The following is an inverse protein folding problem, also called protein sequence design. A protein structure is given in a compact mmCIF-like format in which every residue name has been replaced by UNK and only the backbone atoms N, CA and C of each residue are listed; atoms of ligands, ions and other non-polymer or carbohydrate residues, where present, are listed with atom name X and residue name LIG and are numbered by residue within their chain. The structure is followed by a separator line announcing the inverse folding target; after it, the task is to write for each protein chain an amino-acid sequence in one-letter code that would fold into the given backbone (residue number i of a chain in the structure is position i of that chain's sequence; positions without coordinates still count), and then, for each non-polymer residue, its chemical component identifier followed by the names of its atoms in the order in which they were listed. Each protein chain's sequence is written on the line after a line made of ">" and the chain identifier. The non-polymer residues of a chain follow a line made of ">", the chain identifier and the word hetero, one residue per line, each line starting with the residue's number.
data_IF_177129636019
#
_entry.id   IF_177129636019
#
_cell.length_a   1.000
_cell.length_b   1.000
_cell.length_c   1.000
_cell.angle_alpha   90.00
_cell.angle_beta   90.00
_cell.angle_gamma   90.00
#
_symmetry.space_group_name_H-M   'P 1'
#
loop_
_entity.id
_entity.type
_entity.pdbx_description
1 polymer ?
#
# COMPACT_ATOMS: atom_id res chain seq x y z
N UNK A 1 21.57 0.37 0.43
CA UNK A 1 21.07 0.95 -0.57
C UNK A 1 19.68 -0.05 -0.20
N UNK A 2 19.25 1.33 -0.71
CA UNK A 2 17.39 1.56 0.21
C UNK A 2 16.87 1.05 -1.53
N UNK A 3 16.90 -0.37 -1.58
CA UNK A 3 16.00 -0.88 -2.42
C UNK A 3 14.45 -0.89 -1.93
N UNK A 4 13.70 0.34 -2.60
CA UNK A 4 12.57 0.11 -2.56
C UNK A 4 11.99 -0.74 -2.69
N UNK A 5 11.01 -1.42 -1.57
CA UNK A 5 10.25 -2.49 -1.68
C UNK A 5 9.45 -2.61 -2.55
N UNK A 6 8.65 -3.09 -3.28
CA UNK A 6 7.64 -3.57 -3.87
C UNK A 6 6.70 -5.26 -4.09
N UNK A 7 5.88 -5.27 -4.31
CA UNK A 7 4.96 -6.39 -4.79
C UNK A 7 4.26 -5.92 -5.65
N UNK A 8 4.77 -6.61 -6.88
CA UNK A 8 3.51 -6.93 -8.12
C UNK A 8 2.47 -7.23 -7.77
N UNK A 9 0.82 -6.81 -7.70
CA UNK A 9 -0.15 -7.55 -7.22
C UNK A 9 -0.94 -8.26 -8.69
N UNK A 10 -0.90 -7.42 -9.68
CA UNK A 10 -0.94 -8.04 -10.95
C UNK A 10 -0.65 -6.84 -12.26
N UNK A 11 -1.58 -7.29 -13.16
CA UNK A 11 -0.65 -6.71 -14.50
C UNK A 11 -1.11 -5.15 -14.54
N UNK A 12 -1.57 -4.28 -13.54
CA UNK A 12 -1.89 -2.74 -13.63
C UNK A 12 -1.50 -1.90 -12.09
N UNK A 13 -1.73 -3.61 -10.89
CA UNK A 13 -1.61 -3.03 -9.74
C UNK A 13 0.23 -3.35 -8.55
N UNK A 14 0.42 -2.64 -8.43
CA UNK A 14 1.94 -2.92 -7.34
C UNK A 14 1.77 -1.82 -5.90
N UNK A 15 2.07 -2.90 -4.80
CA UNK A 15 2.36 -2.14 -3.33
C UNK A 15 4.02 -1.91 -3.66
N UNK A 16 4.17 -0.29 -3.00
CA UNK A 16 5.08 0.01 -2.68
C UNK A 16 5.35 0.10 -0.85
N UNK A 17 6.72 0.07 -0.28
CA UNK A 17 6.92 0.63 0.97
C UNK A 17 7.90 1.62 0.69
N UNK A 18 7.23 3.29 0.62
CA UNK A 18 8.24 3.81 -0.11
C UNK A 18 8.08 5.21 1.04
N UNK A 19 8.51 6.27 0.92
CA UNK A 19 8.03 7.95 1.30
C UNK A 19 7.53 8.17 0.20
N UNK A 20 6.64 9.11 0.92
CA UNK A 20 5.93 10.26 0.69
C UNK A 20 5.67 11.33 0.42
N UNK A 21 5.40 12.54 -0.95
CA UNK A 21 5.57 13.88 -0.68
C UNK A 21 4.76 14.39 0.78
N UNK A 22 5.44 15.38 0.91
CA UNK A 22 4.12 16.47 1.96
C UNK A 22 2.90 16.82 1.20
N UNK A 23 2.84 16.91 -0.14
CA UNK A 23 1.84 17.44 -1.23
C UNK A 23 1.03 15.88 -1.01
N UNK A 24 1.28 14.89 -1.78
CA UNK A 24 0.64 13.20 -1.26
C UNK A 24 -0.30 13.32 0.14
N UNK A 25 0.69 13.70 1.16
CA UNK A 25 0.27 13.55 2.24
C UNK A 25 -0.97 14.48 2.59
N UNK A 26 -0.70 15.41 2.43
CA UNK A 26 -1.71 16.53 2.60
C UNK A 26 -3.18 16.63 1.46
N UNK A 27 -3.19 16.05 0.16
CA UNK A 27 -3.82 15.74 -0.64
C UNK A 27 -4.81 14.36 -0.35
N UNK A 28 -4.33 13.41 0.37
CA UNK A 28 -4.79 12.15 1.05
C UNK A 28 -5.61 12.50 2.43
N UNK A 29 -5.09 13.33 3.00
CA UNK A 29 -6.00 14.09 4.01
C UNK A 29 -5.26 12.92 5.09
N UNK A 30 -4.28 12.91 4.99
CA UNK A 30 -3.22 11.30 6.28
C UNK A 30 -3.21 12.02 7.21
N UNK A 31 -3.43 13.33 8.09
CA UNK A 31 -3.40 13.58 9.49
C UNK A 31 -3.32 12.77 10.72
N UNK A 32 -4.28 11.62 10.30
CA UNK A 32 -4.70 11.12 11.32
C UNK A 32 -3.30 9.83 11.93
N UNK A 33 -2.55 9.61 10.67
CA UNK A 33 -0.97 9.02 10.60
C UNK A 33 0.02 9.64 11.66
N UNK A 34 -0.16 11.29 11.85
CA UNK A 34 0.77 11.65 12.97
C UNK A 34 1.64 12.90 12.54
N UNK A 35 2.07 12.25 10.75
CA UNK A 35 3.19 13.24 10.07
C UNK A 35 3.04 12.55 8.58
N UNK A 36 3.90 13.54 8.14
CA UNK A 36 4.49 13.10 6.65
C UNK A 36 5.61 12.57 6.57
N UNK A 37 6.80 12.15 8.03
CA UNK A 37 8.37 11.58 7.44
C UNK A 37 7.60 10.36 8.07
N UNK A 38 8.36 8.89 6.86
CA UNK A 38 8.96 8.09 7.15
C UNK A 38 8.50 7.30 5.96
N UNK A 39 8.20 5.63 6.24
CA UNK A 39 7.55 4.70 5.37
C UNK A 39 6.37 4.93 5.35
N UNK A 40 5.53 4.51 4.23
CA UNK A 40 4.00 4.30 3.99
C UNK A 40 4.14 3.07 2.67
N UNK A 41 2.75 2.26 3.20
CA UNK A 41 2.62 1.17 2.57
C UNK A 41 1.45 2.01 1.31
N UNK A 42 2.14 2.21 -0.58
CA UNK A 42 1.23 2.91 -1.03
C UNK A 42 0.58 1.63 -1.99
N UNK A 43 -0.75 1.61 -2.90
CA UNK A 43 -0.93 0.80 -3.80
C UNK A 43 -0.89 2.22 -5.19
N UNK A 44 0.12 1.91 -6.17
CA UNK A 44 -0.23 2.08 -7.27
C UNK A 44 -0.88 1.35 -8.43
N UNK A 45 -1.54 2.20 -9.01
CA UNK A 45 -2.41 1.46 -10.32
C UNK A 45 -2.14 2.30 -11.48
N UNK A 46 -1.50 1.44 -12.06
CA UNK A 46 -1.22 2.64 -13.57
C UNK A 46 -1.59 1.97 -14.71
N UNK A 47 -2.70 1.39 -14.74
CA UNK A 47 -4.03 1.62 -15.50
C UNK A 47 -4.71 2.90 -15.03
N UNK A 48 -5.34 3.44 -13.69
CA UNK A 48 -5.92 4.61 -13.42
C UNK A 48 -5.21 5.85 -13.47
N UNK A 49 -3.60 5.16 -13.40
CA UNK A 49 -2.62 6.36 -13.05
C UNK A 49 -3.30 6.84 -11.36
N UNK A 50 -3.08 6.29 -10.47
CA UNK A 50 -3.55 6.66 -9.12
C UNK A 50 -2.76 5.61 -8.20
N UNK A 51 -2.21 6.83 -6.80
CA UNK A 51 -1.51 6.23 -5.57
C UNK A 51 -2.76 6.54 -4.55
N UNK A 52 -2.70 5.31 -3.83
CA UNK A 52 -3.48 5.15 -2.77
C UNK A 52 -2.56 4.82 -1.57
N UNK A 53 -2.37 5.71 -0.48
CA UNK A 53 -2.17 5.63 0.59
C UNK A 53 -2.54 4.24 1.80
N UNK A 54 -2.12 3.49 2.07
CA UNK A 54 -2.90 2.01 3.06
C UNK A 54 -2.22 2.54 4.12
N UNK A 55 -1.71 2.82 4.43
CA UNK A 55 -0.65 2.57 5.98
C UNK A 55 0.54 2.92 6.16
N UNK A 56 0.50 4.29 6.77
CA UNK A 56 2.03 4.08 7.87
C UNK A 56 2.72 3.27 8.83
N UNK A 57 4.06 2.87 8.15
CA UNK A 57 5.27 2.08 8.78
C UNK A 57 5.60 2.60 9.74
N UNK A 58 5.36 2.12 11.37
CA UNK A 58 5.90 2.47 12.37
C UNK A 58 7.78 1.94 12.36
N UNK A 59 8.21 0.93 11.47
CA UNK A 59 9.08 0.57 10.80
C UNK A 59 9.32 0.22 9.94
N UNK A 60 10.47 -0.06 9.03
CA UNK A 60 10.90 -0.40 8.12
C UNK A 60 10.42 -1.97 8.35
N UNK A 61 10.66 -3.16 9.25
CA UNK A 61 9.84 -4.41 9.59
C UNK A 61 8.73 -3.99 9.24
N UNK A 62 7.99 -3.35 10.13
CA UNK A 62 6.79 -3.19 10.14
C UNK A 62 5.83 -3.19 8.90
N UNK A 63 6.72 -2.32 7.85
CA UNK A 63 6.44 -2.00 6.49
C UNK A 63 6.47 -3.31 5.59
N UNK A 64 7.53 -3.90 6.25
CA UNK A 64 7.68 -5.10 5.02
C UNK A 64 6.59 -6.23 5.47
N UNK A 65 6.22 -6.19 6.80
CA UNK A 65 5.35 -6.73 7.36
C UNK A 65 3.34 -6.67 6.75
N UNK A 66 3.56 -5.14 6.90
CA UNK A 66 2.44 -5.08 6.25
C UNK A 66 2.03 -5.29 5.04
N UNK A 67 3.45 -4.36 3.67
CA UNK A 67 3.56 -4.89 2.35
C UNK A 67 3.01 -6.07 2.39
N UNK A 68 3.92 -7.08 2.98
CA UNK A 68 3.30 -8.45 2.78
C UNK A 68 2.02 -9.38 3.16
N UNK A 69 1.07 -8.16 4.11
CA UNK A 69 -0.08 -8.82 4.24
C UNK A 69 -0.91 -8.08 3.39
N UNK A 70 -0.77 -6.82 2.82
CA UNK A 70 -1.95 -6.42 1.82
C UNK A 70 -1.55 -7.25 0.61
N UNK A 71 -0.50 -7.38 0.26
CA UNK A 71 0.04 -8.02 -1.17
C UNK A 71 -1.34 -9.96 -0.71
N UNK A 72 -0.98 -10.20 0.17
CA UNK A 72 -1.56 -11.70 0.59
C UNK A 72 -3.40 -11.34 0.26
N UNK A 73 -3.69 -10.40 0.60
CA UNK A 73 -5.06 -10.04 0.57
C UNK A 73 -5.65 -9.74 -0.67
N UNK A 74 -4.63 -8.66 -1.35
CA UNK A 74 -5.09 -8.03 -2.74
C UNK A 74 -4.88 -8.85 -3.91
N UNK A 75 -4.18 -9.86 -3.78
CA UNK A 75 -3.90 -11.05 -4.95
C UNK A 75 -4.74 -12.50 -5.01
N UNK A 76 -5.90 -12.45 -3.71
CA UNK A 76 -6.57 -13.58 -3.96
C UNK A 76 -7.63 -13.10 -4.42
N UNK A 77 -8.08 -13.80 -5.41
CA UNK A 77 -9.54 -13.45 -6.32
C UNK A 77 -10.55 -13.90 -4.92
N UNK A 78 -11.54 -12.74 -4.77
CA UNK A 78 -12.64 -13.26 -4.09
C UNK A 78 -12.65 -14.31 -4.26
N UNK A 79 -12.72 -15.09 -2.91
CA UNK A 79 -13.08 -16.45 -2.70
C UNK A 79 -14.40 -16.49 -2.67
N UNK A 80 -15.47 -16.51 -3.38
CA UNK A 80 -17.06 -16.61 -3.53
C UNK A 80 -17.58 -17.00 -2.63
N UNK A 81 -18.14 -16.70 -1.52
CA UNK A 81 -18.92 -16.70 -0.69
C UNK A 81 -19.97 -17.37 -1.34
N UNK A 82 -20.28 -18.51 -1.67
CA UNK A 82 -21.38 -19.11 -2.19
C UNK A 82 -21.93 -19.78 -0.88
N UNK A 83 -23.00 -18.79 -0.42
CA UNK A 83 -24.05 -19.03 0.57
C UNK A 83 -25.39 -20.02 -0.07
N UNK A 84 -24.98 -21.07 -0.27
CA UNK A 84 -25.71 -21.82 -0.42
C UNK A 84 -27.42 -21.65 0.43
N UNK A 85 -28.71 -21.17 0.04
CA UNK A 85 -30.02 -20.92 0.42
C UNK A 85 -30.03 -22.48 1.12
#
# INVERSE_FOLDING_TARGET
>A
MDEDLSITIDNHRTLWLTEISRVTFEDQALDQLGGDGGLFVVLEDCAEGTFEVLAKAASTWAGQSLLNLFAANLRRPNHLMVVQS
#
